data_IF_373924240356
#
_entry.id   IF_373924240356
#
_cell.length_a   1.000
_cell.length_b   1.000
_cell.length_c   1.000
_cell.angle_alpha   90.00
_cell.angle_beta   90.00
_cell.angle_gamma   90.00
#
_symmetry.space_group_name_H-M   'P 1'
#
loop_
_entity.id
_entity.type
_entity.pdbx_description
1 polymer ?
#
# COMPACT_ATOMS: atom_id res chain seq x y z
N UNK A 1 -5.29 -0.53 7.65
CA UNK A 1 -6.55 -0.92 7.77
C UNK A 1 -6.56 -2.43 8.61
N UNK A 2 -6.89 -2.86 9.62
CA UNK A 2 -6.99 -4.14 9.49
C UNK A 2 -8.57 -4.66 9.74
N UNK A 3 -8.64 -6.10 9.47
CA UNK A 3 -9.79 -6.68 9.30
C UNK A 3 -9.65 -7.79 10.48
N UNK A 4 -10.45 -7.62 11.74
CA UNK A 4 -10.78 -8.30 12.71
C UNK A 4 -12.24 -8.49 13.05
N UNK A 5 -12.44 -9.74 13.46
CA UNK A 5 -13.60 -10.49 13.63
C UNK A 5 -13.62 -12.02 13.95
N UNK A 6 -15.20 -12.21 13.71
CA UNK A 6 -15.30 -13.71 13.65
C UNK A 6 -16.23 -13.94 12.77
N UNK A 7 -16.03 -15.05 11.90
CA UNK A 7 -16.66 -16.19 11.38
C UNK A 7 -17.52 -17.27 11.56
N UNK A 8 -18.84 -17.48 11.89
CA UNK A 8 -18.53 -18.58 12.83
C UNK A 8 -17.89 -18.82 13.59
N UNK A 9 -17.42 -19.82 14.05
CA UNK A 9 -16.20 -20.05 15.09
C UNK A 9 -14.92 -19.72 14.77
N UNK A 10 -14.60 -19.62 13.84
CA UNK A 10 -13.29 -18.56 13.41
C UNK A 10 -12.95 -17.39 13.92
N UNK A 11 -11.69 -17.60 14.53
CA UNK A 11 -11.68 -15.39 14.65
C UNK A 11 -10.80 -15.32 12.78
N UNK A 12 -10.91 -14.14 12.75
CA UNK A 12 -10.49 -13.66 11.46
C UNK A 12 -9.28 -12.32 11.78
N UNK A 13 -8.54 -12.54 11.53
CA UNK A 13 -7.28 -11.13 11.85
C UNK A 13 -6.48 -11.30 10.08
N UNK A 14 -6.08 -10.05 9.77
CA UNK A 14 -5.47 -9.64 8.53
C UNK A 14 -5.34 -8.16 8.47
N UNK A 15 -4.04 -7.83 8.23
CA UNK A 15 -4.16 -6.55 7.74
C UNK A 15 -4.60 -6.37 6.04
N UNK A 16 -5.14 -5.15 5.43
CA UNK A 16 -6.18 -5.00 4.52
C UNK A 16 -5.03 -4.06 3.49
N UNK A 17 -4.73 -3.04 4.62
CA UNK A 17 -4.06 -1.51 3.60
C UNK A 17 -3.11 -1.61 4.58
N UNK A 18 -1.71 -1.80 4.67
CA UNK A 18 -0.14 -0.75 5.57
C UNK A 18 -0.13 0.27 4.35
N UNK A 19 0.26 1.92 5.18
CA UNK A 19 0.91 2.32 4.80
C UNK A 19 1.10 3.73 5.69
N UNK A 20 2.00 4.49 5.25
CA UNK A 20 2.76 5.56 6.06
C UNK A 20 3.26 6.74 5.04
N UNK A 21 3.15 7.86 6.43
CA UNK A 21 4.00 9.17 5.11
C UNK A 21 5.06 9.48 6.02
N UNK A 22 6.15 9.40 5.15
CA UNK A 22 7.51 9.50 5.84
C UNK A 22 8.25 10.27 4.93
N UNK A 23 8.98 11.55 4.74
CA UNK A 23 9.74 12.44 4.35
C UNK A 23 8.87 13.35 3.06
N UNK A 24 7.20 13.22 3.31
CA UNK A 24 6.29 13.84 2.34
C UNK A 24 5.96 12.92 1.24
N UNK A 25 6.37 11.43 1.67
CA UNK A 25 5.84 10.55 0.52
C UNK A 25 4.87 9.51 1.47
N UNK A 26 3.93 8.86 0.18
CA UNK A 26 3.31 8.03 0.81
C UNK A 26 3.69 6.34 0.31
N UNK A 27 4.22 5.90 1.60
CA UNK A 27 4.57 4.53 1.12
C UNK A 27 3.48 2.96 1.95
N UNK A 28 3.51 2.61 0.83
CA UNK A 28 2.60 1.09 0.35
C UNK A 28 3.11 0.17 1.11
N UNK A 29 3.21 -0.51 2.48
CA UNK A 29 3.39 -1.48 2.87
C UNK A 29 2.87 -3.28 2.79
N UNK A 30 1.35 -2.92 2.56
CA UNK A 30 0.57 -3.38 2.44
C UNK A 30 -0.49 -3.25 1.40
N UNK A 31 -1.36 -4.15 0.58
CA UNK A 31 -2.06 -3.81 -0.11
C UNK A 31 -2.85 -4.85 -0.46
N UNK A 32 -4.00 -5.27 -0.11
CA UNK A 32 -4.61 -6.00 -0.26
C UNK A 32 -6.48 -5.89 -1.17
N UNK A 33 -6.68 -4.70 -1.68
CA UNK A 33 -7.12 -4.46 -2.32
C UNK A 33 -7.28 -4.87 -3.89
N UNK A 34 -8.21 -5.83 -4.13
CA UNK A 34 -8.24 -5.95 -5.70
C UNK A 34 -7.64 -5.23 -6.16
N UNK A 35 -8.27 -4.01 -6.78
CA UNK A 35 -7.75 -3.02 -7.65
C UNK A 35 -6.87 -2.00 -7.21
N UNK A 36 -6.25 -2.07 -5.90
CA UNK A 36 -5.18 -1.59 -5.25
C UNK A 36 -5.37 -0.08 -5.06
N UNK A 37 -5.30 0.00 -3.79
CA UNK A 37 -5.35 1.47 -3.27
C UNK A 37 -4.36 2.75 -4.64
N UNK A 38 -2.87 2.21 -4.73
CA UNK A 38 -1.89 2.88 -5.92
C UNK A 38 -2.73 3.33 -6.77
N UNK A 39 -3.12 3.22 -7.65
CA UNK A 39 -3.93 3.61 -9.05
C UNK A 39 -5.06 4.79 -8.31
N UNK A 40 -6.04 4.62 -7.58
CA UNK A 40 -6.49 5.68 -6.80
C UNK A 40 -5.96 6.73 -6.18
N UNK A 41 -4.72 6.60 -5.82
CA UNK A 41 -3.84 8.09 -5.31
C UNK A 41 -3.80 8.68 -6.45
N UNK A 42 -3.33 8.29 -7.62
CA UNK A 42 -2.94 8.90 -8.80
C UNK A 42 -4.01 9.54 -9.43
N UNK A 43 -5.14 8.63 -9.80
CA UNK A 43 -6.66 9.04 -10.07
C UNK A 43 -6.66 10.31 -9.33
N UNK A 44 -6.73 10.72 -8.26
CA UNK A 44 -7.07 11.77 -6.80
C UNK A 44 -5.95 13.08 -7.09
N UNK A 45 -5.10 12.73 -7.77
CA UNK A 45 -3.69 13.72 -8.39
C UNK A 45 -2.72 13.48 -7.50
N UNK A 46 -2.20 12.56 -6.81
CA UNK A 46 -1.21 12.46 -6.22
C UNK A 46 -0.01 11.73 -7.20
N UNK A 47 1.04 12.45 -7.21
CA UNK A 47 2.32 12.07 -8.19
C UNK A 47 2.61 11.09 -8.12
N UNK A 48 2.99 10.32 -9.67
CA UNK A 48 3.61 8.47 -9.27
C UNK A 48 5.55 8.92 -8.14
N UNK A 49 5.83 10.21 -8.24
CA UNK A 49 7.04 9.94 -7.43
C UNK A 49 6.66 10.45 -6.01
N UNK A 50 5.91 10.34 -5.62
CA UNK A 50 5.10 10.72 -3.90
C UNK A 50 4.81 9.38 -3.46
N UNK A 51 4.80 8.41 -3.81
CA UNK A 51 4.24 7.34 -3.78
C UNK A 51 5.51 5.64 -3.81
N UNK A 52 5.70 5.24 -2.95
CA UNK A 52 6.66 4.23 -2.64
C UNK A 52 6.01 3.04 -2.57
N UNK A 53 6.01 2.01 -3.13
CA UNK A 53 5.47 0.37 -2.94
C UNK A 53 6.28 -0.03 -2.68
N UNK A 54 6.28 0.29 -1.15
CA UNK A 54 7.30 -0.44 0.05
C UNK A 54 7.37 -2.22 -0.10
N UNK A 55 6.10 -2.83 -0.03
CA UNK A 55 5.98 -4.21 0.00
C UNK A 55 6.72 -4.71 -1.52
N UNK A 56 7.68 -3.63 -2.31
CA UNK A 56 8.60 -4.70 -3.50
C UNK A 56 9.62 -4.28 -2.60
N UNK A 57 10.83 -5.32 -2.70
CA UNK A 57 12.29 -4.88 -2.24
C UNK A 57 12.93 -3.41 -2.74
N UNK A 58 13.74 -3.11 -2.25
CA UNK A 58 14.42 -1.89 -2.65
C UNK A 58 14.93 -1.89 -4.15
N UNK A 59 16.14 -2.81 -4.64
CA UNK A 59 16.00 -3.21 -5.86
C UNK A 59 15.66 -3.71 -6.91
N UNK A 60 13.71 -3.35 -6.27
CA UNK A 60 13.14 -3.86 -7.71
C UNK A 60 12.24 -2.36 -8.26
N UNK A 61 11.96 -1.43 -7.12
CA UNK A 61 11.36 -0.21 -6.76
C UNK A 61 11.80 0.47 -8.10
N UNK A 62 13.26 0.73 -8.48
CA UNK A 62 13.73 1.53 -9.38
C UNK A 62 12.80 1.10 -11.06
N UNK A 63 12.16 0.01 -11.32
CA UNK A 63 11.59 -0.56 -12.22
C UNK A 63 10.12 -0.35 -12.10
N UNK A 64 9.72 0.06 -10.82
CA UNK A 64 8.14 0.03 -10.84
C UNK A 64 7.88 1.53 -11.35
N UNK A 65 8.31 2.21 -11.75
CA UNK A 65 7.97 3.69 -12.25
C UNK A 65 7.34 4.92 -10.97
N UNK A 66 7.10 4.16 -9.74
CA UNK A 66 7.10 4.99 -8.45
C UNK A 66 8.31 5.44 -7.88
N UNK A 67 7.91 6.34 -6.82
CA UNK A 67 9.11 6.22 -5.84
C UNK A 67 9.94 5.28 -5.54
N UNK A 68 11.45 5.44 -5.35
CA UNK A 68 12.49 4.28 -4.31
C UNK A 68 12.28 4.58 -3.37
N UNK A 69 12.33 6.06 -2.85
CA UNK A 69 12.47 6.12 -0.93
C UNK A 69 11.49 7.52 -0.70
#
# INVERSE_FOLDING_TARGET
MLHEGWENHRHVYGTVVDGSIRDGRIWIHYDGIEDGITDELVATGVPKDRIVLAFHPPEIREHTGYAIA
#
